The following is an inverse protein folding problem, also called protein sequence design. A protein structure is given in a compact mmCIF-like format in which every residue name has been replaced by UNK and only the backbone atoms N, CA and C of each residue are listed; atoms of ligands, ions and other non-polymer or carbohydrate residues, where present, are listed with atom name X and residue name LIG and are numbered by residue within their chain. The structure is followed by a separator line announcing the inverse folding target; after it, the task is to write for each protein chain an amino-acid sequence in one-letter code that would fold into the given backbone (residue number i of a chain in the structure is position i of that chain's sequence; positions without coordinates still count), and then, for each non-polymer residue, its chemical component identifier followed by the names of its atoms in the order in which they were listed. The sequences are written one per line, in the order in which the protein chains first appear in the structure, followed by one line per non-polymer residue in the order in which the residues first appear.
data_IF_025042615826
#
_entry.id   IF_025042615826
#
_cell.length_a   1.000
_cell.length_b   1.000
_cell.length_c   1.000
_cell.angle_alpha   90.00
_cell.angle_beta   90.00
_cell.angle_gamma   90.00
#
_symmetry.space_group_name_H-M   'P 1'
#
loop_
_entity.id
_entity.type
_entity.pdbx_description
1 polymer ?
#
# COMPACT_ATOMS: atom_id res chain seq x y z
N UNK A 1 -23.97 27.84 -79.45
CA UNK A 1 -23.78 28.35 -80.93
C UNK A 1 -22.73 29.87 -80.48
N UNK A 2 -21.53 29.67 -81.16
CA UNK A 2 -21.04 28.70 -81.71
C UNK A 2 -19.25 29.32 -80.83
N UNK A 3 -18.50 28.31 -80.76
CA UNK A 3 -17.85 27.65 -81.52
C UNK A 3 -16.34 28.77 -82.39
N UNK A 4 -15.31 28.03 -81.96
CA UNK A 4 -13.95 28.92 -82.65
C UNK A 4 -12.86 28.46 -81.91
N UNK A 5 -12.28 27.16 -82.36
CA UNK A 5 -10.90 27.03 -83.63
C UNK A 5 -9.52 27.94 -82.93
N UNK A 6 -8.88 26.91 -82.51
CA UNK A 6 -7.27 26.35 -82.64
C UNK A 6 -6.38 27.82 -83.03
N UNK A 7 -4.66 27.38 -82.47
CA UNK A 7 -4.33 27.21 -83.06
C UNK A 7 -2.57 26.63 -82.25
N UNK A 8 -2.22 26.03 -83.18
CA UNK A 8 -0.95 25.25 -82.37
C UNK A 8 0.20 26.59 -82.44
N UNK A 9 1.19 26.48 -81.44
CA UNK A 9 2.38 26.47 -82.00
C UNK A 9 3.54 26.03 -80.76
N UNK A 10 4.26 25.17 -81.88
CA UNK A 10 5.67 24.32 -81.39
C UNK A 10 6.74 25.37 -81.37
N UNK A 11 7.10 25.05 -80.15
CA UNK A 11 8.87 26.13 -79.99
C UNK A 11 9.26 25.09 -79.02
N UNK A 12 10.79 24.03 -79.87
CA UNK A 12 11.45 23.75 -79.23
C UNK A 12 12.22 24.63 -78.29
N UNK A 13 12.64 23.71 -77.18
CA UNK A 13 13.21 24.07 -75.97
C UNK A 13 14.47 22.58 -75.80
N UNK A 14 15.50 23.86 -75.86
CA UNK A 14 16.77 22.91 -75.79
C UNK A 14 17.02 22.56 -74.49
N UNK A 15 17.78 21.33 -74.44
CA UNK A 15 18.22 20.64 -72.78
C UNK A 15 19.45 21.13 -72.18
N UNK A 16 19.39 21.68 -71.35
CA UNK A 16 20.42 22.53 -70.64
C UNK A 16 20.62 21.25 -69.05
N UNK A 17 21.75 20.64 -69.39
CA UNK A 17 22.01 19.71 -67.99
C UNK A 17 22.24 20.64 -67.36
N UNK A 18 22.20 21.24 -65.50
CA UNK A 18 22.62 21.28 -65.05
C UNK A 18 23.25 20.19 -64.13
N UNK A 19 24.44 20.03 -64.09
CA UNK A 19 25.07 18.88 -63.00
C UNK A 19 25.08 19.68 -61.37
N UNK A 20 23.89 18.94 -60.38
CA UNK A 20 24.03 19.27 -59.36
C UNK A 20 24.97 18.67 -58.33
N UNK A 21 25.94 19.07 -58.03
CA UNK A 21 26.69 18.57 -56.79
C UNK A 21 26.24 18.32 -55.67
N UNK A 22 25.78 17.24 -55.25
CA UNK A 22 25.14 17.51 -53.30
C UNK A 22 26.33 16.74 -52.69
N UNK A 23 26.89 17.98 -51.86
CA UNK A 23 27.98 17.78 -50.84
C UNK A 23 27.20 17.41 -49.57
N UNK A 24 27.60 16.01 -49.28
CA UNK A 24 26.70 15.46 -48.10
C UNK A 24 27.80 15.90 -47.07
N UNK A 25 27.12 16.63 -46.11
CA UNK A 25 27.71 17.06 -44.49
C UNK A 25 27.61 15.81 -43.72
N UNK A 26 28.18 14.99 -43.67
CA UNK A 26 28.31 13.94 -42.35
C UNK A 26 28.60 14.59 -41.16
N UNK A 27 27.03 15.73 -40.45
CA UNK A 27 27.84 15.76 -38.82
C UNK A 27 27.79 14.03 -38.22
N UNK A 28 28.83 14.01 -37.47
CA UNK A 28 28.92 13.08 -37.09
C UNK A 28 28.04 13.48 -35.29
N UNK A 29 27.29 12.63 -35.25
CA UNK A 29 26.54 12.80 -34.18
C UNK A 29 27.40 11.85 -32.64
N UNK A 30 28.05 12.92 -31.47
CA UNK A 30 28.63 12.31 -30.29
C UNK A 30 27.40 11.65 -29.98
N UNK A 31 27.96 10.01 -29.93
CA UNK A 31 27.44 8.69 -29.14
C UNK A 31 27.53 9.13 -27.94
N UNK A 32 26.55 9.38 -27.24
CA UNK A 32 26.31 9.55 -25.71
C UNK A 32 26.60 8.39 -25.06
N UNK A 33 27.61 8.16 -24.66
CA UNK A 33 27.75 6.90 -24.05
C UNK A 33 26.93 6.69 -22.56
N UNK A 34 25.93 5.23 -23.12
CA UNK A 34 24.97 5.12 -22.15
C UNK A 34 25.82 5.03 -21.22
N UNK A 35 25.44 5.73 -19.56
CA UNK A 35 26.14 5.23 -18.79
C UNK A 35 25.46 3.68 -18.11
N UNK A 36 26.30 2.76 -18.18
CA UNK A 36 25.35 1.31 -17.78
C UNK A 36 25.43 1.41 -16.30
N UNK A 37 24.22 1.67 -15.77
CA UNK A 37 23.46 1.60 -14.19
C UNK A 37 24.16 0.36 -14.30
N UNK A 38 24.73 -0.03 -13.23
CA UNK A 38 24.63 -1.40 -12.38
C UNK A 38 23.46 -1.62 -12.32
N UNK A 39 23.15 -3.00 -11.97
CA UNK A 39 21.77 -3.43 -12.06
C UNK A 39 21.57 -3.38 -10.68
N UNK A 40 20.92 -2.84 -10.02
CA UNK A 40 20.66 -2.94 -8.64
C UNK A 40 19.90 -4.40 -8.58
N UNK A 41 20.62 -4.62 -8.01
CA UNK A 41 19.75 -6.43 -7.61
C UNK A 41 18.64 -6.34 -6.84
N UNK A 42 17.39 -6.90 -7.45
CA UNK A 42 16.08 -6.71 -6.97
C UNK A 42 16.13 -7.21 -5.33
N UNK A 43 15.48 -6.44 -4.77
CA UNK A 43 15.24 -7.48 -3.38
C UNK A 43 15.03 -8.87 -3.27
N UNK A 44 15.42 -9.41 -2.30
CA UNK A 44 15.46 -11.31 -1.81
C UNK A 44 13.95 -11.07 -1.07
N UNK A 45 13.20 -11.38 -1.95
CA UNK A 45 12.04 -12.18 -1.13
C UNK A 45 11.88 -13.66 -1.20
N UNK A 46 10.75 -14.28 -0.43
CA UNK A 46 10.38 -15.70 -1.42
C UNK A 46 8.76 -15.04 -0.77
N UNK A 47 8.35 -15.75 -2.31
CA UNK A 47 7.10 -15.13 -2.50
C UNK A 47 6.32 -16.59 -2.18
N UNK A 48 4.75 -16.15 -1.68
CA UNK A 48 3.71 -17.42 -1.04
C UNK A 48 2.38 -17.16 -2.10
N UNK A 49 1.89 -18.08 -2.18
CA UNK A 49 0.43 -18.09 -2.75
C UNK A 49 -0.09 -18.89 -1.61
N UNK A 50 -1.14 -18.26 -0.65
CA UNK A 50 -1.77 -18.94 0.48
C UNK A 50 -3.19 -19.19 0.20
N UNK A 51 -3.81 -20.49 0.36
CA UNK A 51 -4.75 -20.65 0.01
C UNK A 51 -5.93 -20.21 1.23
N UNK A 52 -6.63 -19.69 1.32
CA UNK A 52 -7.29 -19.43 2.40
C UNK A 52 -8.91 -20.56 2.33
N UNK A 53 -9.17 -20.36 3.80
CA UNK A 53 -10.57 -21.69 4.33
C UNK A 53 -12.00 -21.47 3.03
N UNK A 54 -12.18 -20.19 2.76
CA UNK A 54 -13.20 -19.74 1.63
C UNK A 54 -12.47 -19.61 0.45
N UNK A 55 -11.45 -20.62 -0.05
CA UNK A 55 -10.96 -20.19 -1.51
C UNK A 55 -10.51 -19.75 -2.22
N UNK A 56 -9.99 -18.81 -1.42
CA UNK A 56 -9.45 -17.84 -2.03
C UNK A 56 -7.71 -18.07 -2.30
N UNK A 57 -6.90 -17.47 -3.15
CA UNK A 57 -5.64 -17.21 -2.97
C UNK A 57 -5.18 -15.94 -2.74
N UNK A 58 -4.21 -15.44 -1.68
CA UNK A 58 -3.47 -14.69 -0.53
C UNK A 58 -2.07 -14.17 -1.48
N UNK A 59 -1.94 -13.01 -1.75
CA UNK A 59 -0.26 -12.79 -2.23
C UNK A 59 0.23 -12.79 -1.12
N UNK A 60 1.71 -13.46 -0.32
CA UNK A 60 2.28 -13.12 0.52
C UNK A 60 3.96 -12.60 0.11
N UNK A 61 4.59 -12.17 0.87
CA UNK A 61 6.21 -12.18 1.09
C UNK A 61 6.60 -12.23 2.13
N UNK A 62 8.09 -12.96 2.50
CA UNK A 62 8.72 -13.05 3.62
C UNK A 62 9.67 -12.50 2.85
N UNK A 63 10.60 -11.67 4.06
CA UNK A 63 11.33 -10.77 3.69
C UNK A 63 12.71 -11.14 4.97
N UNK A 64 13.55 -10.30 4.72
CA UNK A 64 14.82 -10.22 5.50
C UNK A 64 15.47 -11.83 6.15
N UNK A 65 15.41 -12.24 7.71
CA UNK A 65 16.33 -13.26 8.75
C UNK A 65 15.19 -14.53 8.51
N UNK A 66 15.21 -15.14 8.13
CA UNK A 66 14.05 -16.24 8.10
C UNK A 66 14.23 -16.76 9.56
N UNK A 67 15.14 -16.67 10.46
CA UNK A 67 15.38 -17.09 11.93
C UNK A 67 15.17 -16.17 12.68
N UNK A 68 14.85 -14.66 12.66
CA UNK A 68 15.01 -13.77 13.08
C UNK A 68 13.20 -13.59 13.70
N UNK A 69 13.55 -12.69 14.96
CA UNK A 69 11.51 -12.28 15.62
C UNK A 69 11.00 -11.65 14.51
N UNK A 70 9.39 -12.22 14.42
CA UNK A 70 9.02 -12.28 13.52
C UNK A 70 7.78 -10.93 13.28
N UNK A 71 7.85 -10.91 12.49
CA UNK A 71 6.55 -9.36 12.31
C UNK A 71 6.19 -9.42 10.92
N UNK A 72 4.63 -9.84 10.91
CA UNK A 72 3.60 -9.58 9.89
C UNK A 72 3.05 -8.05 9.86
N UNK A 73 2.65 -7.80 8.57
CA UNK A 73 2.51 -6.40 8.19
C UNK A 73 0.86 -6.49 7.63
N UNK A 74 0.35 -5.41 7.91
CA UNK A 74 -1.02 -5.65 7.13
C UNK A 74 -1.25 -4.42 7.05
N UNK A 75 -1.45 -4.06 5.87
CA UNK A 75 -1.85 -2.79 4.43
C UNK A 75 -3.60 -2.08 4.90
N UNK A 76 -3.00 -0.75 4.48
CA UNK A 76 -4.57 0.09 4.59
C UNK A 76 -5.56 -0.01 3.50
N UNK A 77 -6.76 0.63 3.96
CA UNK A 77 -7.84 0.44 2.85
C UNK A 77 -7.31 0.64 1.04
N UNK A 78 -7.86 0.08 0.31
CA UNK A 78 -7.30 0.28 -1.36
C UNK A 78 -5.55 0.13 -1.41
N UNK A 79 -5.30 0.03 -0.61
CA UNK A 79 -3.19 -0.79 -0.52
C UNK A 79 -2.77 -1.48 -0.77
N UNK A 80 -1.50 -2.00 -0.64
CA UNK A 80 -0.90 -3.20 -1.40
C UNK A 80 0.11 -3.62 -0.14
N UNK A 81 1.01 -4.39 -0.29
CA UNK A 81 2.06 -5.20 0.17
C UNK A 81 2.97 -3.74 0.16
N UNK A 82 3.00 -3.55 -1.41
CA UNK A 82 4.14 -2.42 -1.41
C UNK A 82 4.06 -1.06 -0.48
N UNK A 83 3.33 -1.15 0.43
CA UNK A 83 2.87 -0.30 1.18
C UNK A 83 4.15 -0.14 2.45
N UNK A 84 4.61 -1.05 2.72
CA UNK A 84 5.58 -1.09 3.60
C UNK A 84 7.29 -1.42 3.23
N UNK A 85 6.97 -1.15 1.59
CA UNK A 85 8.57 -1.46 0.93
C UNK A 85 9.80 -0.67 2.10
N UNK A 86 9.72 0.57 2.61
CA UNK A 86 10.26 0.78 3.30
C UNK A 86 10.78 0.47 4.54
N UNK A 87 10.06 -0.75 5.43
CA UNK A 87 10.43 -1.58 6.11
C UNK A 87 11.28 -2.81 5.37
N UNK A 88 10.90 -3.18 4.74
CA UNK A 88 11.09 -4.86 4.76
C UNK A 88 12.70 -4.65 3.54
N UNK A 89 12.49 -3.44 2.79
CA UNK A 89 13.53 -3.38 2.22
C UNK A 89 15.02 -2.74 3.22
N UNK A 90 14.62 -2.03 4.13
CA UNK A 90 15.82 -1.44 5.06
C UNK A 90 16.59 -2.76 5.77
N UNK A 91 17.85 -2.51 5.45
CA UNK A 91 19.14 -3.06 5.18
C UNK A 91 18.87 -3.90 7.76
N UNK A 92 19.01 -3.06 8.26
CA UNK A 92 19.39 -2.99 9.54
C UNK A 92 17.71 -4.46 10.13
N UNK A 93 16.40 -3.96 9.62
CA UNK A 93 15.48 -4.90 9.72
C UNK A 93 15.49 -5.73 9.60
N UNK A 94 15.85 -6.08 8.09
CA UNK A 94 16.28 -7.17 7.40
C UNK A 94 17.24 -8.02 7.91
N UNK A 95 18.38 -7.76 8.45
CA UNK A 95 19.39 -8.43 9.06
C UNK A 95 18.72 -9.50 10.27
N UNK A 96 17.81 -8.23 11.05
CA UNK A 96 17.35 -8.87 12.52
C UNK A 96 16.20 -9.56 12.31
N UNK A 97 15.25 -9.21 11.28
CA UNK A 97 14.05 -9.70 11.61
C UNK A 97 13.23 -10.80 10.46
N UNK A 98 12.57 -11.22 10.81
CA UNK A 98 11.67 -12.16 10.13
C UNK A 98 10.27 -11.32 9.64
N UNK A 99 10.22 -10.58 8.17
CA UNK A 99 9.27 -9.93 7.66
C UNK A 99 8.42 -10.39 6.96
N UNK A 100 7.15 -10.28 6.97
CA UNK A 100 6.39 -11.06 6.05
C UNK A 100 5.10 -9.65 5.86
N UNK A 101 5.09 -9.62 4.72
CA UNK A 101 3.69 -8.72 3.98
C UNK A 101 3.07 -9.42 3.33
N UNK A 102 1.65 -9.37 2.68
CA UNK A 102 0.80 -9.61 1.96
C UNK A 102 -0.27 -9.10 1.24
N UNK A 103 -1.32 -9.11 0.16
CA UNK A 103 -2.33 -8.25 0.02
C UNK A 103 -3.51 -9.03 0.41
N UNK A 104 -4.38 -8.21 1.47
CA UNK A 104 -5.40 -8.38 1.64
C UNK A 104 -6.37 -8.88 -0.01
N UNK A 105 -7.54 -9.70 0.36
CA UNK A 105 -8.28 -10.12 -0.20
C UNK A 105 -8.99 -9.10 -1.05
N UNK A 106 -8.89 -8.57 -2.07
CA UNK A 106 -9.80 -7.70 -3.09
C UNK A 106 -8.23 -6.46 -3.78
N UNK A 107 -7.15 -6.89 -3.22
CA UNK A 107 -6.01 -5.74 -2.98
C UNK A 107 -4.77 -6.51 -3.88
N UNK A 108 -3.88 -5.74 -4.38
CA UNK A 108 -2.79 -6.04 -4.85
C UNK A 108 -2.65 -7.28 -6.01
N UNK A 109 -1.91 -8.40 -5.51
CA UNK A 109 -1.65 -10.02 -5.95
C UNK A 109 -2.59 -10.76 -5.84
N UNK A 110 -3.30 -10.29 -4.88
CA UNK A 110 -4.42 -11.54 -4.33
C UNK A 110 -5.91 -11.66 -4.86
N UNK A 111 -6.38 -12.41 -4.71
CA UNK A 111 -7.56 -12.51 -5.43
C UNK A 111 -9.05 -11.48 -5.06
N UNK A 112 -9.80 -11.63 -6.10
CA UNK A 112 -10.67 -9.75 -5.48
C UNK A 112 -11.83 -10.26 -6.23
N UNK A 113 -12.52 -11.78 -5.36
CA UNK A 113 -14.24 -11.62 -5.41
C UNK A 113 -14.68 -10.33 -5.61
N UNK A 114 -16.28 -10.60 -6.44
CA UNK A 114 -16.92 -9.51 -6.93
C UNK A 114 -18.26 -9.93 -5.99
N UNK A 115 -18.68 -10.95 -5.41
CA UNK A 115 -19.18 -11.16 -3.91
C UNK A 115 -19.03 -10.10 -2.81
N UNK A 116 -20.17 -9.18 -2.45
CA UNK A 116 -19.65 -8.12 -1.14
C UNK A 116 -20.08 -9.39 -0.04
N UNK A 117 -20.67 -10.54 0.10
CA UNK A 117 -20.18 -11.48 1.47
C UNK A 117 -19.01 -11.67 1.59
N UNK A 118 -18.19 -11.87 0.58
CA UNK A 118 -16.77 -12.33 0.72
C UNK A 118 -15.72 -11.25 1.65
N UNK A 119 -16.44 -10.02 1.92
CA UNK A 119 -15.87 -8.89 2.57
C UNK A 119 -16.52 -8.43 4.37
N UNK A 120 -17.57 -8.95 4.29
CA UNK A 120 -18.78 -8.74 5.58
C UNK A 120 -18.32 -8.96 6.70
N UNK A 121 -18.02 -10.54 6.39
CA UNK A 121 -17.67 -11.93 7.66
C UNK A 121 -16.38 -11.24 8.40
N UNK A 122 -16.44 -11.27 9.68
CA UNK A 122 -14.74 -10.78 10.46
C UNK A 122 -14.21 -12.26 10.45
N UNK A 123 -14.78 -13.18 10.31
CA UNK A 123 -13.88 -14.42 10.10
C UNK A 123 -13.04 -15.01 8.98
N UNK A 124 -13.93 -14.17 8.05
CA UNK A 124 -12.88 -14.42 6.67
C UNK A 124 -11.70 -13.76 6.82
N UNK A 125 -11.62 -12.45 7.11
CA UNK A 125 -10.20 -11.81 7.45
C UNK A 125 -9.67 -12.07 8.56
N UNK A 126 -9.79 -12.62 9.56
CA UNK A 126 -9.17 -13.31 10.66
C UNK A 126 -8.54 -15.14 10.05
N UNK A 127 -8.97 -15.69 9.26
CA UNK A 127 -8.72 -17.13 8.72
C UNK A 127 -7.38 -16.20 7.44
N UNK A 128 -7.91 -15.44 6.57
CA UNK A 128 -7.00 -14.81 5.76
C UNK A 128 -5.92 -14.30 6.53
N UNK A 129 -5.47 -14.25 7.90
CA UNK A 129 -4.30 -13.51 8.28
C UNK A 129 -3.63 -14.89 8.84
N UNK A 130 -4.21 -15.93 9.75
CA UNK A 130 -4.10 -17.26 10.31
C UNK A 130 -3.61 -17.99 9.46
N UNK A 131 -3.46 -17.87 8.07
CA UNK A 131 -3.76 -19.19 6.48
C UNK A 131 -2.49 -18.11 6.30
N UNK A 132 -1.66 -17.15 5.85
CA UNK A 132 -0.68 -16.30 5.64
C UNK A 132 0.33 -16.56 7.36
N UNK A 133 -0.13 -16.42 8.26
CA UNK A 133 1.19 -16.94 9.26
C UNK A 133 1.34 -18.32 9.08
N UNK A 134 0.85 -19.46 9.00
CA UNK A 134 0.71 -20.53 8.93
C UNK A 134 1.94 -20.62 7.46
N UNK A 135 0.96 -20.57 6.76
CA UNK A 135 1.88 -20.72 5.25
C UNK A 135 3.19 -20.11 5.24
N UNK A 136 3.38 -19.05 5.69
CA UNK A 136 4.82 -18.64 6.39
C UNK A 136 5.66 -19.17 7.56
N UNK A 137 5.09 -20.03 8.18
CA UNK A 137 5.84 -20.30 9.16
C UNK A 137 5.80 -19.53 10.62
N UNK A 138 4.90 -18.43 10.45
CA UNK A 138 5.12 -17.55 11.97
C UNK A 138 4.25 -18.28 12.85
N UNK A 139 5.23 -18.31 13.90
CA UNK A 139 4.46 -19.03 15.20
C UNK A 139 3.89 -17.66 16.10
N UNK A 140 4.57 -16.59 17.02
CA UNK A 140 4.30 -15.38 17.36
C UNK A 140 4.34 -14.14 17.00
N UNK A 141 3.94 -13.83 15.96
CA UNK A 141 4.74 -12.72 14.92
C UNK A 141 4.34 -11.48 15.94
N UNK A 142 5.16 -10.09 15.91
CA UNK A 142 4.43 -8.76 16.24
C UNK A 142 3.55 -8.34 14.73
N UNK A 143 2.18 -8.39 14.93
CA UNK A 143 1.29 -7.73 14.13
C UNK A 143 1.30 -6.39 13.89
N UNK A 144 1.17 -5.99 13.01
CA UNK A 144 1.62 -4.49 12.36
C UNK A 144 -0.19 -3.71 11.53
N UNK A 145 -0.73 -3.52 11.37
CA UNK A 145 -1.18 -3.30 11.28
C UNK A 145 -2.14 -1.67 10.93
N UNK A 146 -2.03 -1.24 10.05
CA UNK A 146 -1.97 0.22 9.14
C UNK A 146 -3.52 0.54 8.97
N UNK A 147 -4.16 1.74 9.35
CA UNK A 147 -5.66 2.00 9.14
C UNK A 147 -6.88 0.45 9.01
N UNK A 148 -6.92 0.46 7.80
CA UNK A 148 -7.86 -0.52 7.48
C UNK A 148 -7.44 -2.14 7.99
N UNK A 149 -6.25 -2.04 8.45
CA UNK A 149 -5.47 -3.32 8.43
C UNK A 149 -5.38 -3.72 10.13
N UNK A 150 -5.96 -2.28 11.15
CA UNK A 150 -6.21 -2.58 12.30
C UNK A 150 -7.35 -3.16 12.78
N UNK A 151 -9.13 -3.28 11.73
CA UNK A 151 -9.81 -3.69 11.54
C UNK A 151 -9.76 -5.32 11.37
N UNK A 152 -8.75 -5.48 10.30
CA UNK A 152 -7.96 -7.01 10.50
C UNK A 152 -7.70 -7.86 11.69
N UNK A 153 -6.70 -7.00 12.59
CA UNK A 153 -6.03 -7.15 13.25
C UNK A 153 -7.41 -7.86 14.40
N UNK A 154 -8.39 -6.66 14.78
CA UNK A 154 -9.60 -6.90 15.58
C UNK A 154 -9.96 -8.09 15.14
N UNK A 155 -10.57 -8.38 13.84
CA UNK A 155 -11.47 -9.43 13.38
C UNK A 155 -10.90 -11.00 14.00
N UNK A 156 -8.90 -10.58 13.92
CA UNK A 156 -8.20 -11.91 13.89
C UNK A 156 -8.15 -11.96 15.68
N UNK A 157 -8.09 -10.94 16.77
CA UNK A 157 -7.56 -11.14 17.80
C UNK A 157 -9.54 -11.72 18.64
N UNK A 158 -10.69 -11.05 17.92
CA UNK A 158 -11.44 -11.51 18.14
C UNK A 158 -12.02 -13.30 17.72
N UNK A 159 -11.80 -13.50 16.93
CA UNK A 159 -11.80 -14.59 16.19
C UNK A 159 -10.96 -15.84 16.78
N UNK A 160 -9.89 -15.56 17.28
CA UNK A 160 -8.40 -16.54 17.87
C UNK A 160 -7.66 -16.44 19.38
N UNK A 161 -7.67 -14.84 19.53
CA UNK A 161 -7.32 -14.35 20.80
C UNK A 161 -5.92 -14.00 20.42
N UNK A 162 -4.99 -13.83 21.51
CA UNK A 162 -3.62 -13.65 21.44
C UNK A 162 -2.79 -14.63 21.54
N UNK A 163 -3.19 -16.06 21.78
CA UNK A 163 -2.04 -17.24 22.02
C UNK A 163 -0.69 -17.18 21.26
N UNK A 164 -1.13 -17.05 19.68
CA UNK A 164 -0.16 -17.04 18.48
C UNK A 164 0.11 -15.38 18.36
N UNK A 165 0.35 -14.71 19.23
CA UNK A 165 0.51 -13.29 19.01
C UNK A 165 2.11 -13.20 20.01
N UNK A 166 2.95 -12.16 19.49
CA UNK A 166 3.85 -11.34 20.23
C UNK A 166 3.86 -9.91 21.16
N UNK A 167 3.12 -9.22 20.39
CA UNK A 167 2.26 -7.95 20.29
C UNK A 167 1.98 -7.36 18.99
N UNK A 168 1.33 -6.24 19.65
CA UNK A 168 0.29 -5.51 18.33
C UNK A 168 0.79 -3.85 18.13
N UNK A 169 0.91 -3.55 16.78
CA UNK A 169 1.01 -2.12 16.20
C UNK A 169 0.14 -1.52 15.60
N UNK A 170 -0.80 -1.09 16.68
CA UNK A 170 -2.03 -0.23 15.17
C UNK A 170 -1.26 1.12 15.27
N UNK A 171 -1.08 1.30 13.86
CA UNK A 171 -0.71 2.36 12.88
C UNK A 171 -1.97 3.28 12.65
N UNK A 172 -1.91 4.69 12.60
CA UNK A 172 -3.41 5.10 12.56
C UNK A 172 -4.15 4.49 12.40
N UNK A 173 -4.92 3.67 13.04
CA UNK A 173 -5.37 2.53 12.83
C UNK A 173 -6.92 2.83 14.16
N UNK A 174 -7.81 3.52 13.84
CA UNK A 174 -9.07 3.56 14.45
C UNK A 174 -9.87 2.45 14.73
N UNK A 175 -10.23 2.10 16.91
CA UNK A 175 -10.75 0.98 16.95
C UNK A 175 -11.93 0.67 17.08
N UNK A 176 -12.95 2.06 17.00
CA UNK A 176 -14.32 2.53 17.23
C UNK A 176 -15.08 3.14 15.85
N UNK A 177 -16.15 2.73 15.60
CA UNK A 177 -16.60 3.64 14.50
C UNK A 177 -17.86 4.73 15.26
N UNK A 178 -17.05 5.82 15.60
CA UNK A 178 -17.54 6.93 16.30
C UNK A 178 -17.02 8.20 15.09
N UNK A 179 -17.82 9.42 14.74
CA UNK A 179 -18.30 10.10 13.72
C UNK A 179 -16.63 11.40 14.01
N UNK A 180 -16.51 11.32 15.10
CA UNK A 180 -15.13 11.89 15.98
C UNK A 180 -13.99 11.43 15.30
N UNK A 181 -14.13 10.04 15.23
CA UNK A 181 -12.75 9.68 14.63
C UNK A 181 -12.08 9.70 13.45
N UNK A 182 -13.17 10.29 12.27
CA UNK A 182 -13.33 10.66 11.51
C UNK A 182 -12.44 11.83 10.52
N UNK A 183 -11.72 11.76 9.92
CA UNK A 183 -10.76 12.90 9.34
C UNK A 183 -11.61 13.40 8.48
N UNK A 184 -11.01 14.13 7.76
CA UNK A 184 -11.78 14.97 6.66
C UNK A 184 -11.26 14.84 5.22
N UNK A 185 -10.00 14.22 5.21
CA UNK A 185 -10.30 13.00 3.69
C UNK A 185 -10.53 11.98 3.58
N UNK A 186 -11.44 11.39 4.46
CA UNK A 186 -12.47 10.22 3.99
C UNK A 186 -13.73 10.60 3.26
N UNK A 187 -14.14 11.92 3.15
CA UNK A 187 -14.60 12.58 2.12
C UNK A 187 -14.33 12.23 1.11
N UNK A 188 -13.06 11.84 0.41
CA UNK A 188 -12.76 11.50 -0.91
C UNK A 188 -13.19 9.81 -1.56
N UNK A 189 -13.62 9.26 -0.24
CA UNK A 189 -13.94 7.86 -0.46
C UNK A 189 -14.73 7.17 -1.33
N UNK A 190 -15.81 8.04 -0.98
CA UNK A 190 -17.50 7.41 -2.24
C UNK A 190 -16.95 7.69 -3.80
N UNK A 191 -16.08 8.83 -3.94
CA UNK A 191 -16.35 9.00 -5.61
C UNK A 191 -14.74 7.73 -6.00
N UNK A 192 -14.16 7.21 -4.64
CA UNK A 192 -13.13 5.80 -5.32
C UNK A 192 -13.98 4.70 -5.71
N UNK A 193 -15.38 4.91 -5.05
CA UNK A 193 -16.20 4.00 -5.83
C UNK A 193 -16.84 4.17 -6.64
N UNK A 194 -16.74 4.67 -7.85
CA UNK A 194 -17.83 5.25 -8.94
C UNK A 194 -16.51 4.03 -10.12
N UNK A 195 -18.10 3.37 -10.81
CA UNK A 195 -17.31 3.29 -12.48
C UNK A 195 -16.87 4.35 -13.34
N UNK A 196 -16.83 5.50 -13.16
CA UNK A 196 -16.34 6.18 -14.28
C UNK A 196 -14.88 6.36 -13.74
N UNK A 197 -14.05 5.93 -14.21
CA UNK A 197 -12.61 6.04 -14.00
C UNK A 197 -11.96 7.36 -14.16
N UNK A 198 -12.49 8.34 -14.24
CA UNK A 198 -12.15 9.49 -14.32
C UNK A 198 -12.43 9.91 -12.75
N UNK A 199 -13.85 9.98 -12.56
CA UNK A 199 -13.77 10.49 -11.15
C UNK A 199 -13.27 9.31 -10.59
N UNK A 200 -12.97 8.30 -10.44
CA UNK A 200 -12.30 7.18 -9.19
C UNK A 200 -10.72 7.35 -9.45
N UNK A 201 -10.30 7.89 -10.55
CA UNK A 201 -8.39 8.21 -10.39
C UNK A 201 -8.46 9.73 -9.64
N UNK A 202 -9.50 10.57 -9.91
CA UNK A 202 -9.57 12.18 -9.38
C UNK A 202 -9.61 12.16 -8.02
N UNK A 203 -10.47 11.16 -7.40
CA UNK A 203 -10.25 11.01 -5.88
C UNK A 203 -9.33 10.05 -5.10
N UNK A 204 -8.83 9.11 -5.89
CA UNK A 204 -8.20 8.09 -5.92
C UNK A 204 -6.85 8.96 -5.40
N UNK A 205 -6.39 10.00 -6.54
CA UNK A 205 -5.20 11.32 -6.28
C UNK A 205 -5.76 12.38 -4.56
N UNK A 206 -6.96 12.58 -4.41
CA UNK A 206 -7.07 13.43 -3.83
C UNK A 206 -6.95 12.51 -2.38
N UNK A 207 -7.59 11.59 -2.44
CA UNK A 207 -7.39 10.59 -1.11
C UNK A 207 -5.98 10.54 -0.52
N UNK A 208 -4.99 9.81 -1.79
CA UNK A 208 -3.41 9.96 -1.73
C UNK A 208 -2.77 11.37 -1.07
N UNK A 209 -3.04 12.50 -1.86
CA UNK A 209 -2.49 13.70 -1.26
C UNK A 209 -2.80 14.03 0.31
N UNK A 210 -4.21 13.57 0.78
CA UNK A 210 -4.86 13.53 2.15
C UNK A 210 -4.10 13.01 2.71
N UNK A 211 -3.55 11.70 2.85
CA UNK A 211 -2.39 10.54 3.70
C UNK A 211 -1.27 10.82 3.87
N UNK A 212 -1.13 12.27 3.35
CA UNK A 212 0.79 12.30 4.09
C UNK A 212 0.23 14.09 4.07
N UNK A 213 1.43 14.26 5.38
CA UNK A 213 1.95 15.86 5.28
C UNK A 213 3.13 15.42 4.90
N UNK A 214 3.96 14.79 5.08
CA UNK A 214 4.66 15.11 4.21
C UNK A 214 5.25 14.63 2.84
N UNK A 215 5.00 15.44 1.48
CA UNK A 215 4.13 14.22 0.13
C UNK A 215 5.56 13.59 0.08
N UNK A 216 5.12 12.22 -0.86
CA UNK A 216 5.92 11.55 -1.57
C UNK A 216 6.38 12.12 -2.70
N UNK A 217 7.41 11.60 -3.13
CA UNK A 217 8.48 12.36 -4.96
C UNK A 217 7.37 11.46 -5.78
N UNK A 218 6.86 12.31 -6.68
CA UNK A 218 6.56 11.90 -7.85
C UNK A 218 5.93 10.57 -8.26
N UNK A 219 7.72 9.63 -8.09
CA UNK A 219 7.36 8.65 -8.71
C UNK A 219 6.85 7.60 -7.42
N UNK A 220 7.42 7.99 -6.28
CA UNK A 220 6.29 7.40 -5.32
C UNK A 220 5.07 7.55 -5.16
N UNK A 221 4.62 8.60 -5.16
CA UNK A 221 3.17 8.73 -5.63
C UNK A 221 2.13 7.90 -6.69
N UNK A 222 3.00 7.88 -7.64
CA UNK A 222 2.36 7.42 -9.04
C UNK A 222 2.46 5.82 -8.91
N UNK A 223 3.82 5.25 -8.07
CA UNK A 223 3.31 3.86 -7.60
C UNK A 223 2.22 3.43 -6.66
N UNK A 224 2.02 4.29 -6.21
CA UNK A 224 1.11 4.03 -4.98
C UNK A 224 -0.34 4.47 -5.93
N UNK A 225 -0.47 5.23 -6.56
CA UNK A 225 -1.84 5.57 -7.85
C UNK A 225 -1.88 4.18 -8.59
N UNK A 226 -0.84 3.41 -8.70
CA UNK A 226 -0.75 2.34 -9.89
C UNK A 226 -1.21 1.31 -8.71
N UNK A 227 -1.02 0.84 -7.63
CA UNK A 227 -1.39 -0.21 -6.60
C UNK A 227 -2.37 0.22 -6.44
N UNK A 228 -3.23 0.95 -5.65
CA UNK A 228 -4.62 1.46 -5.46
C UNK A 228 -5.52 1.38 -6.52
N UNK A 229 -5.10 1.91 -7.87
CA UNK A 229 -6.02 1.38 -8.79
C UNK A 229 -6.47 0.06 -9.53
N UNK A 230 -5.34 -0.40 -8.47
CA UNK A 230 -5.38 -2.25 -8.75
C UNK A 230 -6.98 -3.06 -8.36
N UNK A 231 -7.36 -2.19 -7.00
CA UNK A 231 -8.65 -2.23 -5.98
C UNK A 231 -9.64 -2.00 -7.19
N UNK A 232 -10.88 -2.68 -7.41
CA UNK A 232 -11.75 -2.80 -8.43
C UNK A 232 -12.93 -1.38 -7.56
N UNK A 233 -13.51 -0.81 -8.11
CA UNK A 233 -14.62 -0.05 -7.24
C UNK A 233 -15.43 -0.85 -7.02
N UNK A 234 -16.10 -1.96 -6.84
CA UNK A 234 -17.09 -3.14 -6.16
C UNK A 234 -16.45 -3.47 -5.46
N UNK A 235 -15.09 -3.84 -4.90
CA UNK A 235 -14.26 -4.60 -3.97
C UNK A 235 -14.31 -3.12 -2.67
N UNK A 236 -14.12 -2.00 -3.06
CA UNK A 236 -13.65 -0.68 -2.75
C UNK A 236 -14.99 -0.53 -1.79
N UNK A 237 -16.40 -0.48 -2.44
CA UNK A 237 -17.38 -0.68 -1.61
C UNK A 237 -17.80 -1.65 -1.17
N UNK A 238 -17.56 -2.81 -1.17
CA UNK A 238 -17.90 -3.86 -0.30
C UNK A 238 -17.02 -3.62 0.94
N UNK A 239 -15.42 -3.05 1.10
CA UNK A 239 -14.36 -3.13 2.24
C UNK A 239 -15.49 -2.15 3.09
N UNK A 240 -16.50 -1.32 2.66
CA UNK A 240 -17.04 0.15 3.90
C UNK A 240 -18.19 -1.02 4.97
N UNK A 241 -18.93 -0.20 5.74
CA UNK A 241 -19.73 -0.23 6.67
C UNK A 241 -19.66 -1.56 7.20
N UNK A 242 -18.51 -2.07 7.54
CA UNK A 242 -18.54 -3.12 8.58
C UNK A 242 -18.44 -3.04 10.19
N UNK A 243 -19.49 -3.24 11.00
CA UNK A 243 -19.16 -2.78 12.25
C UNK A 243 -17.96 -3.12 12.97
N UNK A 244 -17.42 -1.97 13.74
CA UNK A 244 -16.54 -2.07 14.70
C UNK A 244 -16.84 -2.08 16.18
N UNK A 245 -17.07 -3.26 16.95
CA UNK A 245 -17.34 -3.38 18.24
C UNK A 245 -16.63 -4.33 19.33
N UNK A 246 -15.32 -3.44 19.26
CA UNK A 246 -14.10 -3.96 19.57
C UNK A 246 -13.48 -4.00 21.31
N UNK A 247 -14.43 -2.96 21.75
CA UNK A 247 -14.04 -2.09 23.38
C UNK A 247 -14.01 -3.65 24.27
N UNK A 248 -14.68 -4.42 24.53
CA UNK A 248 -14.04 -5.54 25.18
C UNK A 248 -13.19 -6.32 25.16
N UNK A 249 -12.72 -6.61 23.56
CA UNK A 249 -11.57 -7.03 23.22
C UNK A 249 -10.13 -6.41 23.68
N UNK A 250 -10.61 -4.92 23.45
CA UNK A 250 -8.90 -3.91 23.53
C UNK A 250 -9.10 -4.59 25.08
N UNK A 251 -9.83 -4.16 26.02
CA UNK A 251 -9.59 -4.13 27.20
C UNK A 251 -9.11 -5.25 28.15
N UNK A 252 -9.63 -6.57 26.93
CA UNK A 252 -8.79 -7.87 27.85
C UNK A 252 -7.41 -7.94 27.27
N UNK A 253 -6.94 -7.18 26.32
CA UNK A 253 -5.46 -7.38 25.96
C UNK A 253 -4.68 -7.62 27.15
N UNK A 254 -3.39 -8.97 26.62
CA UNK A 254 -2.22 -8.90 27.40
C UNK A 254 -1.31 -8.92 26.85
N UNK A 255 -0.92 -9.04 25.76
CA UNK A 255 0.29 -8.90 25.01
C UNK A 255 0.51 -7.61 24.89
N UNK A 256 1.95 -6.96 24.77
CA UNK A 256 2.12 -5.59 24.62
C UNK A 256 1.50 -4.93 23.44
N UNK A 257 1.46 -3.71 23.58
CA UNK A 257 0.74 -3.08 22.45
C UNK A 257 1.27 -1.73 22.18
N UNK A 258 2.08 -1.45 20.91
CA UNK A 258 1.85 0.01 20.69
C UNK A 258 1.31 0.60 20.03
N UNK A 259 0.24 1.67 20.18
CA UNK A 259 -0.46 2.73 18.89
C UNK A 259 0.62 3.54 18.48
N UNK A 260 0.82 4.01 17.23
CA UNK A 260 1.55 4.72 16.80
C UNK A 260 0.88 5.56 15.86
N UNK A 261 0.61 7.05 15.98
CA UNK A 261 -0.22 8.06 14.93
C UNK A 261 0.31 8.85 14.71
N UNK A 262 0.24 9.18 13.47
CA UNK A 262 0.55 10.88 12.88
C UNK A 262 -0.49 11.98 13.18
N UNK A 263 0.19 13.29 13.93
CA UNK A 263 -0.62 14.35 14.42
C UNK A 263 -1.27 14.76 13.85
N UNK A 264 -0.73 14.56 12.27
CA UNK A 264 -1.51 15.57 11.29
C UNK A 264 -2.52 14.58 10.36
N UNK A 265 -2.81 13.49 10.70
CA UNK A 265 -3.35 12.98 9.74
C UNK A 265 -5.15 12.76 10.06
N UNK A 266 -5.28 12.97 8.45
CA UNK A 266 -6.52 13.74 8.45
C UNK A 266 -7.71 12.49 7.39
N UNK A 267 -7.00 11.20 7.77
CA UNK A 267 -8.20 10.15 7.54
C UNK A 267 -8.49 9.49 9.10
N UNK A 268 -7.76 9.48 10.41
CA UNK A 268 -8.42 8.95 11.44
C UNK A 268 -7.58 10.24 12.50
N UNK A 269 -8.49 10.71 12.90
CA UNK A 269 -8.16 11.88 13.94
C UNK A 269 -7.37 11.26 15.33
N UNK A 270 -6.61 12.09 15.80
CA UNK A 270 -5.81 11.33 16.63
C UNK A 270 -6.42 11.38 17.85
N UNK A 271 -7.42 11.19 18.62
CA UNK A 271 -8.81 11.03 19.47
C UNK A 271 -8.33 9.88 19.12
N UNK A 272 -8.62 8.97 17.94
CA UNK A 272 -9.06 7.46 18.03
C UNK A 272 -7.74 7.01 17.98
N UNK A 273 -6.35 7.18 18.18
CA UNK A 273 -5.55 6.79 18.97
C UNK A 273 -5.45 7.08 20.91
N UNK A 274 -5.75 7.97 20.43
CA UNK A 274 -5.93 8.11 22.24
C UNK A 274 -6.62 7.17 22.86
N UNK A 275 -7.64 6.89 22.28
CA UNK A 275 -9.27 6.28 22.83
C UNK A 275 -8.70 4.61 22.81
N UNK A 276 -7.83 4.11 21.56
CA UNK A 276 -7.36 2.99 21.49
C UNK A 276 -6.30 2.97 22.40
N UNK A 277 -5.42 3.22 22.65
CA UNK A 277 -4.45 3.55 24.05
C UNK A 277 -5.25 3.53 25.25
N UNK A 278 -5.71 4.54 25.71
CA UNK A 278 -6.49 4.40 26.40
C UNK A 278 -7.49 3.12 27.29
N UNK A 279 -8.08 2.47 25.78
CA UNK A 279 -8.59 1.41 26.01
C UNK A 279 -7.65 -0.04 26.94
N UNK A 280 -6.63 -0.15 26.32
CA UNK A 280 -6.00 -1.37 26.63
C UNK A 280 -5.22 -1.09 27.59
N UNK A 281 -5.22 -1.76 28.44
CA UNK A 281 -4.47 -1.92 29.82
C UNK A 281 -2.60 -2.01 28.89
N UNK A 282 -1.91 -1.19 30.07
CA UNK A 282 -0.68 -1.04 29.61
C UNK A 282 -0.37 -0.34 27.89
N UNK A 283 -0.79 -0.22 27.23
CA UNK A 283 -0.42 0.09 25.85
C UNK A 283 0.48 1.57 26.06
N UNK A 284 1.30 1.66 25.02
CA UNK A 284 2.32 2.53 24.50
C UNK A 284 1.40 3.42 23.54
N UNK A 285 1.43 5.17 23.87
CA UNK A 285 0.91 5.56 22.46
C UNK A 285 2.26 6.40 21.81
N UNK A 286 2.39 6.73 20.39
CA UNK A 286 3.72 7.09 20.25
C UNK A 286 3.39 7.82 19.21
N UNK A 287 3.00 9.65 19.08
CA UNK A 287 2.39 10.37 18.25
C UNK A 287 3.56 11.38 17.54
N UNK A 288 3.09 11.02 15.98
CA UNK A 288 4.17 11.55 15.29
C UNK A 288 4.04 13.23 14.75
N UNK A 289 5.02 14.18 15.23
CA UNK A 289 4.64 15.51 15.06
C UNK A 289 4.85 15.46 13.28
N UNK A 290 4.13 16.60 12.91
CA UNK A 290 4.17 16.90 11.92
C UNK A 290 3.74 15.61 10.35
N UNK A 291 2.91 14.81 10.69
CA UNK A 291 3.14 13.33 10.27
C UNK A 291 1.95 13.19 10.06
N UNK A 292 1.53 12.68 8.80
CA UNK A 292 -0.25 12.57 8.50
C UNK A 292 -0.41 10.92 8.72
N UNK A 293 -0.59 10.41 7.55
CA UNK A 293 -1.23 9.20 8.35
C UNK A 293 -0.41 8.00 7.35
N UNK A 294 0.72 8.38 7.14
CA UNK A 294 1.64 7.34 6.70
C UNK A 294 2.65 7.34 7.47
N UNK A 295 3.03 7.29 9.36
CA UNK A 295 4.24 7.40 10.19
C UNK A 295 5.34 6.65 9.04
N UNK A 296 5.21 5.48 8.85
CA UNK A 296 6.29 4.27 8.75
C UNK A 296 6.93 5.21 7.06
N UNK A 297 5.75 5.38 6.29
CA UNK A 297 6.66 6.03 5.30
C UNK A 297 7.07 7.28 5.01
N UNK A 298 6.87 8.85 6.12
CA UNK A 298 6.92 9.63 6.44
C UNK A 298 8.40 10.24 6.91
N UNK A 299 8.25 9.21 8.42
CA UNK A 299 9.10 9.29 9.32
C UNK A 299 10.29 7.77 9.45
N UNK A 300 10.18 7.17 8.44
CA UNK A 300 10.66 5.88 8.17
C UNK A 300 12.19 5.82 9.21
N UNK A 301 13.09 6.24 9.78
CA UNK A 301 14.04 5.92 10.15
C UNK A 301 13.40 5.76 11.78
N UNK A 302 12.61 7.09 12.18
CA UNK A 302 11.58 6.75 13.51
C UNK A 302 11.20 5.66 13.91
N UNK A 303 9.95 5.11 12.38
CA UNK A 303 9.22 4.17 12.83
C UNK A 303 9.95 2.78 12.95
N UNK A 304 11.10 2.93 11.99
CA UNK A 304 11.93 1.63 11.83
C UNK A 304 12.45 1.46 13.08
N UNK A 305 13.32 2.50 14.01
CA UNK A 305 13.79 2.36 15.23
C UNK A 305 13.07 1.51 16.03
N UNK A 306 11.58 2.35 16.77
CA UNK A 306 10.76 2.32 17.69
C UNK A 306 9.94 0.70 17.22
N UNK A 307 9.60 0.64 16.06
CA UNK A 307 9.19 -1.09 15.68
C UNK A 307 9.87 -2.04 15.96
N UNK A 308 11.57 -1.71 15.49
CA UNK A 308 12.83 -2.73 15.98
C UNK A 308 12.38 -2.77 17.61
N UNK A 309 12.65 -2.11 18.59
CA UNK A 309 12.29 -1.52 20.04
C UNK A 309 11.35 -2.99 20.40
N UNK A 310 9.99 -2.26 20.08
CA UNK A 310 8.86 -2.50 20.45
C UNK A 310 9.20 -4.12 19.87
N UNK A 311 9.42 -4.86 18.97
CA UNK A 311 9.59 -6.10 18.39
C UNK A 311 10.42 -6.66 19.74
N UNK A 312 11.57 -6.46 19.77
CA UNK A 312 12.29 -7.28 20.48
C UNK A 312 12.20 -6.79 22.11
N UNK A 313 11.17 -5.94 22.92
CA UNK A 313 10.81 -6.44 24.08
C UNK A 313 9.53 -7.34 23.81
N UNK A 314 8.33 -7.12 22.92
CA UNK A 314 7.77 -8.06 23.04
C UNK A 314 8.07 -9.48 22.79
N UNK A 315 9.04 -9.71 22.47
CA UNK A 315 9.93 -11.24 22.24
C UNK A 315 10.23 -11.54 23.80
N UNK A 316 10.96 -10.56 24.25
CA UNK A 316 11.61 -11.00 25.71
C UNK A 316 10.79 -11.36 26.88
N UNK A 317 9.23 -10.82 26.60
CA UNK A 317 8.17 -10.79 27.98
C UNK A 317 7.34 -12.21 28.02
N UNK A 318 8.02 -13.29 27.35
CA UNK A 318 7.23 -14.44 27.40
C UNK A 318 7.96 -15.84 27.51
#
# INVERSE_FOLDING_TARGET
MPAGRNVMSRFALRRSIAALSVVAFFVAAPCALAQTQTPVSAPKFKSYSVQTPDGLTISAQEWGNPNGPEIVFIHGFSQSHLSWIKQVTNSDLAKEFKMVTYDLRGHGNSDKPFEPEKYKTGKFWADELKAVMEATGLKRPVVVGWSYGGRIMADYLTTYGTANIAGLNYVDAGQKADPSFVGPNLKNQPAMMSDDLNANIAATRAFLHGCFSIQPTQSEYEEMLAFNMMVPPKVRLALGNRPLQVDDMLRGLKVPVLVTHGAEDKNSNLIAAEYTAKMIPGAKLSVYQGVGHSPFFEATPRFNAELAEFVRDAQKGN
#
